data_IF_400561357894
#
_entry.id   IF_400561357894
#
_cell.length_a   1.000
_cell.length_b   1.000
_cell.length_c   1.000
_cell.angle_alpha   90.00
_cell.angle_beta   90.00
_cell.angle_gamma   90.00
#
_symmetry.space_group_name_H-M   'P 1'
#
loop_
_entity.id
_entity.type
_entity.pdbx_description
1 polymer ?
#
# COMPACT_ATOMS: atom_id res chain seq x y z
N UNK A 1 0.47 42.54 4.84
CA UNK A 1 -0.33 41.14 5.09
C UNK A 1 -0.27 40.23 4.45
N UNK A 2 0.23 39.59 3.52
CA UNK A 2 -0.13 38.48 2.59
C UNK A 2 -1.09 37.42 3.19
N UNK A 3 -2.03 37.10 2.91
CA UNK A 3 -2.78 35.95 2.96
C UNK A 3 -2.08 34.90 2.52
N UNK A 4 -1.15 34.13 3.23
CA UNK A 4 -1.07 32.68 2.56
C UNK A 4 -2.40 31.95 2.54
N UNK A 5 -3.27 32.14 1.80
CA UNK A 5 -4.25 30.66 1.44
C UNK A 5 -3.15 29.31 1.71
N UNK A 6 -3.44 28.94 2.56
CA UNK A 6 -2.89 27.61 2.91
C UNK A 6 -2.88 26.28 1.90
N UNK A 7 -1.85 26.27 0.99
CA UNK A 7 -1.93 25.10 -0.66
C UNK A 7 -1.76 24.40 0.66
N UNK A 8 -2.71 23.49 0.65
CA UNK A 8 -2.79 22.15 0.85
C UNK A 8 -1.96 21.10 -0.23
N UNK A 9 -0.60 20.61 -0.06
CA UNK A 9 0.37 20.05 -0.65
C UNK A 9 -0.62 18.16 -0.71
N UNK A 10 -0.60 17.55 -1.51
CA UNK A 10 -0.50 16.32 -0.83
C UNK A 10 0.82 15.46 -1.42
N UNK A 11 1.01 15.15 0.13
CA UNK A 11 2.41 13.90 -0.13
C UNK A 11 2.15 12.73 -0.32
N UNK A 12 2.20 11.97 -1.19
CA UNK A 12 1.53 10.21 -1.45
C UNK A 12 3.23 9.74 -1.10
N UNK A 13 2.88 8.72 -0.20
CA UNK A 13 3.72 8.20 0.24
C UNK A 13 3.89 6.90 -1.02
N UNK A 14 5.08 6.76 -1.36
CA UNK A 14 5.43 5.70 -2.43
C UNK A 14 4.91 4.70 -1.44
N UNK A 15 4.26 3.47 -2.41
CA UNK A 15 4.17 2.13 -1.80
C UNK A 15 5.61 0.94 -2.07
N UNK A 16 6.64 1.49 -2.84
CA UNK A 16 8.26 0.93 -3.01
C UNK A 16 8.88 1.32 -1.58
N UNK A 17 8.76 2.70 -1.04
CA UNK A 17 9.36 2.91 0.21
C UNK A 17 8.82 2.44 1.50
N UNK A 18 7.29 2.35 1.52
CA UNK A 18 6.68 1.41 2.44
C UNK A 18 7.36 0.18 2.56
N UNK A 19 7.27 -0.56 1.42
CA UNK A 19 7.34 -2.11 1.47
C UNK A 19 9.16 -2.30 1.89
N UNK A 20 9.97 -1.33 1.66
CA UNK A 20 11.62 -1.33 2.05
C UNK A 20 11.46 -1.49 3.47
N UNK A 21 10.26 -0.60 4.62
CA UNK A 21 10.66 -0.80 5.95
C UNK A 21 9.55 -1.94 6.09
N UNK A 22 8.67 -2.28 5.52
CA UNK A 22 7.99 -3.43 5.76
C UNK A 22 9.04 -5.07 5.26
N UNK A 23 9.70 -4.77 4.90
CA UNK A 23 10.93 -6.05 4.68
C UNK A 23 11.66 -6.03 6.06
N UNK A 24 12.28 -4.80 6.38
CA UNK A 24 12.79 -4.60 6.83
C UNK A 24 12.81 -5.13 8.38
N UNK A 25 11.43 -4.96 8.64
CA UNK A 25 10.68 -4.96 10.16
C UNK A 25 10.29 -7.00 9.95
N UNK A 26 9.96 -7.60 8.99
CA UNK A 26 9.93 -8.53 8.60
C UNK A 26 11.11 -9.54 8.29
N UNK A 27 12.18 -8.84 8.94
CA UNK A 27 13.24 -9.43 8.06
C UNK A 27 13.27 -10.10 7.01
N UNK A 28 12.85 -10.20 5.79
CA UNK A 28 12.73 -10.74 4.83
C UNK A 28 14.11 -11.29 4.39
N UNK A 29 14.76 -12.51 4.04
CA UNK A 29 15.77 -12.91 3.34
C UNK A 29 16.11 -12.19 1.93
N UNK A 30 14.92 -11.90 1.06
CA UNK A 30 15.32 -11.38 -0.29
C UNK A 30 13.98 -10.49 -0.33
N UNK A 31 14.42 -9.14 -1.63
CA UNK A 31 13.13 -8.67 -1.85
C UNK A 31 14.30 -8.03 -3.13
N UNK A 32 13.46 -7.82 -4.21
CA UNK A 32 14.32 -7.50 -5.48
C UNK A 32 12.98 -6.44 -6.32
N UNK A 33 13.43 -5.85 -7.41
CA UNK A 33 12.58 -4.73 -8.33
C UNK A 33 12.74 -5.21 -9.95
N UNK A 34 12.88 -6.20 -10.28
CA UNK A 34 12.29 -6.90 -11.42
C UNK A 34 11.39 -5.87 -12.19
N UNK A 35 12.40 -5.75 -13.80
CA UNK A 35 11.58 -4.99 -15.05
C UNK A 35 11.43 -6.09 -16.17
N UNK A 36 10.15 -6.18 -16.51
CA UNK A 36 9.97 -6.29 -17.91
C UNK A 36 9.48 -5.61 -19.48
N UNK A 37 9.98 -5.82 -20.49
CA UNK A 37 9.32 -5.50 -21.60
C UNK A 37 8.43 -5.93 -21.72
N UNK A 38 7.19 -6.10 -22.67
CA UNK A 38 6.64 -6.86 -23.30
C UNK A 38 6.48 -7.01 -24.74
N UNK A 39 6.13 -7.61 -25.19
CA UNK A 39 6.06 -7.43 -26.83
C UNK A 39 5.98 -6.46 -27.68
N UNK A 40 4.89 -5.97 -26.86
CA UNK A 40 4.14 -4.55 -27.54
C UNK A 40 4.72 -3.11 -27.27
N UNK A 41 5.54 -3.81 -26.56
CA UNK A 41 6.61 -2.12 -25.69
C UNK A 41 6.28 -1.79 -24.41
N UNK A 42 5.04 -2.13 -23.72
CA UNK A 42 4.93 -1.85 -22.87
C UNK A 42 5.82 -2.33 -21.54
N UNK A 43 6.04 -1.42 -20.49
CA UNK A 43 7.06 -1.35 -19.24
C UNK A 43 6.00 -2.28 -18.14
N UNK A 44 6.67 -3.10 -17.69
CA UNK A 44 5.60 -4.31 -16.48
C UNK A 44 7.06 -3.60 -15.82
N UNK A 45 6.51 -3.20 -14.10
CA UNK A 45 7.83 -3.43 -13.39
C UNK A 45 7.10 -4.70 -12.37
N UNK A 46 8.17 -4.82 -11.45
CA UNK A 46 7.32 -6.56 -11.01
C UNK A 46 8.20 -6.25 -9.38
N UNK A 47 8.06 -7.28 -8.51
CA UNK A 47 7.96 -7.19 -6.85
C UNK A 47 8.20 -8.36 -6.67
N UNK A 48 9.77 -9.07 -6.46
CA UNK A 48 10.19 -10.50 -6.00
C UNK A 48 10.53 -10.51 -4.62
N UNK A 49 9.55 -10.78 -3.56
CA UNK A 49 10.22 -11.32 -2.60
C UNK A 49 10.08 -12.91 -2.05
N UNK A 50 11.17 -13.01 -1.13
CA UNK A 50 11.47 -14.71 -0.21
C UNK A 50 10.51 -13.85 1.18
N UNK A 51 9.72 -15.50 1.55
CA UNK A 51 9.27 -14.97 2.87
C UNK A 51 9.37 -16.68 3.94
N UNK A 52 9.93 -16.27 4.89
CA UNK A 52 10.28 -17.76 5.44
C UNK A 52 8.93 -18.68 5.62
N UNK A 53 8.76 -19.69 5.77
CA UNK A 53 7.26 -20.82 5.82
C UNK A 53 7.30 -21.12 7.48
N UNK A 54 6.25 -20.58 8.15
CA UNK A 54 5.86 -20.89 9.24
C UNK A 54 6.05 -21.95 9.84
N UNK A 55 6.48 -22.53 10.78
CA UNK A 55 7.48 -23.74 10.99
C UNK A 55 8.37 -24.85 10.26
N UNK A 56 8.90 -23.89 9.59
CA UNK A 56 10.21 -24.53 8.71
C UNK A 56 11.00 -23.64 8.81
N UNK A 57 12.18 -24.04 9.75
CA UNK A 57 13.55 -23.11 9.86
C UNK A 57 14.15 -22.77 8.59
N UNK A 58 14.22 -23.98 7.65
CA UNK A 58 14.93 -23.95 6.23
C UNK A 58 14.32 -23.72 4.86
N UNK A 59 12.63 -23.39 4.67
CA UNK A 59 12.10 -23.80 3.62
C UNK A 59 11.79 -22.08 3.27
N UNK A 60 11.90 -21.39 2.11
CA UNK A 60 11.51 -20.39 1.78
C UNK A 60 10.88 -20.30 0.90
N UNK A 61 9.90 -19.43 0.44
CA UNK A 61 8.90 -19.59 -0.39
C UNK A 61 9.21 -17.95 -1.39
N UNK A 62 9.50 -18.04 -2.54
CA UNK A 62 9.28 -17.23 -3.08
C UNK A 62 7.71 -16.49 -4.14
N UNK A 63 7.63 -15.40 -3.88
CA UNK A 63 6.54 -14.76 -4.73
C UNK A 63 7.13 -13.67 -5.41
N UNK A 64 6.41 -12.91 -6.19
CA UNK A 64 6.21 -12.45 -8.13
C UNK A 64 4.70 -11.59 -7.81
N UNK A 65 4.99 -10.45 -7.79
CA UNK A 65 4.16 -9.26 -8.08
C UNK A 65 4.22 -8.88 -9.07
N UNK A 66 3.50 -8.75 -10.58
CA UNK A 66 3.30 -7.66 -11.71
C UNK A 66 2.54 -6.45 -11.41
N UNK A 67 3.10 -5.85 -11.84
CA UNK A 67 2.14 -4.42 -12.28
C UNK A 67 2.47 -3.78 -14.18
N UNK A 68 1.91 -3.36 -14.56
CA UNK A 68 2.13 -2.08 -15.27
C UNK A 68 2.12 -0.66 -14.97
N UNK A 69 2.81 -0.04 -15.83
CA UNK A 69 2.68 1.36 -15.19
C UNK A 69 1.36 2.38 -15.30
N UNK A 70 0.72 2.75 -14.54
CA UNK A 70 0.00 3.52 -14.46
C UNK A 70 0.05 5.44 -14.67
N UNK A 71 -0.85 5.51 -15.11
CA UNK A 71 -0.10 7.57 -15.59
C UNK A 71 -0.03 8.29 -13.84
N UNK A 72 1.45 8.88 -13.71
CA UNK A 72 1.66 9.39 -12.80
C UNK A 72 2.22 8.79 -11.77
N UNK A 73 2.73 7.22 -11.83
CA UNK A 73 2.94 7.01 -10.65
C UNK A 73 4.03 5.55 -11.28
N UNK A 74 5.20 5.28 -10.60
CA UNK A 74 6.62 4.16 -10.84
C UNK A 74 5.56 3.21 -10.99
N UNK A 75 6.29 2.30 -12.17
CA UNK A 75 5.94 1.28 -13.15
C UNK A 75 5.97 -0.13 -11.55
N UNK A 76 6.74 0.42 -10.32
CA UNK A 76 6.66 -0.87 -9.20
C UNK A 76 5.43 -0.20 -7.97
N UNK A 77 5.12 0.45 -8.32
CA UNK A 77 3.83 1.18 -7.02
C UNK A 77 2.60 -0.11 -6.43
N UNK A 78 1.93 -0.80 -8.03
CA UNK A 78 1.06 -1.46 -7.69
C UNK A 78 1.93 -2.91 -6.97
N UNK A 79 2.92 -3.07 -7.84
CA UNK A 79 3.18 -4.61 -7.23
C UNK A 79 3.99 -4.31 -5.68
N UNK A 80 4.49 -3.17 -5.50
CA UNK A 80 4.29 -3.23 -4.10
C UNK A 80 3.44 -3.20 -3.10
N UNK A 81 2.51 -2.27 -3.35
CA UNK A 81 1.21 -2.20 -2.33
C UNK A 81 0.70 -3.87 -2.63
N UNK A 82 0.51 -5.01 -3.30
CA UNK A 82 0.20 -6.16 -3.91
C UNK A 82 1.29 -6.61 -2.84
N UNK A 83 2.23 -6.92 -2.75
CA UNK A 83 3.25 -7.25 -2.16
C UNK A 83 3.42 -6.85 -0.26
N UNK A 84 2.86 -5.72 -0.31
CA UNK A 84 2.70 -5.13 1.18
C UNK A 84 1.20 -5.78 1.58
N UNK A 85 0.74 -6.01 1.07
CA UNK A 85 -1.08 -6.81 1.63
C UNK A 85 -0.86 -8.16 2.09
N UNK A 86 0.25 -8.94 1.14
CA UNK A 86 0.75 -10.19 1.14
C UNK A 86 1.22 -10.65 2.26
N UNK A 87 2.02 -9.04 2.71
CA UNK A 87 2.74 -9.86 3.91
C UNK A 87 2.13 -9.65 5.22
N UNK A 88 0.96 -8.30 5.14
CA UNK A 88 0.09 -8.22 5.88
C UNK A 88 -1.07 -9.55 6.40
N UNK A 89 -1.09 -10.48 5.78
CA UNK A 89 -1.62 -11.77 5.26
C UNK A 89 -0.51 -12.91 6.44
N UNK A 90 0.75 -12.53 6.23
CA UNK A 90 1.49 -13.71 6.50
C UNK A 90 2.49 -12.83 7.97
N UNK A 91 2.29 -11.92 8.28
CA UNK A 91 3.02 -11.84 9.39
C UNK A 91 2.23 -10.91 10.26
N UNK A 92 0.54 -10.07 10.24
CA UNK A 92 -0.59 -10.45 11.04
C UNK A 92 0.11 -8.67 11.48
N UNK A 93 0.18 -8.04 10.07
CA UNK A 93 0.60 -6.46 11.01
C UNK A 93 -0.60 -5.70 10.08
N UNK A 94 -0.72 -4.43 10.03
CA UNK A 94 -1.09 -3.84 9.50
C UNK A 94 -0.47 -1.88 9.39
N UNK A 95 -0.38 -1.20 7.77
CA UNK A 95 0.09 -0.17 7.78
C UNK A 95 -1.14 0.37 7.89
N UNK A 96 -0.72 1.71 9.21
CA UNK A 96 -1.02 2.91 9.40
C UNK A 96 -1.34 3.86 8.00
N UNK A 97 -1.95 3.84 6.69
CA UNK A 97 -1.60 4.45 6.26
C UNK A 97 -3.28 5.56 6.15
N UNK A 98 -2.33 6.81 6.98
CA UNK A 98 -2.88 8.12 7.15
C UNK A 98 -3.16 8.52 5.86
N UNK A 99 -3.97 8.29 4.91
CA UNK A 99 -4.27 8.87 3.68
C UNK A 99 -5.72 9.55 3.63
N UNK A 100 -5.46 10.60 3.23
CA UNK A 100 -6.31 12.03 3.86
C UNK A 100 -7.86 11.70 3.09
N UNK A 101 -7.86 10.89 1.87
CA UNK A 101 -8.98 10.29 1.43
C UNK A 101 -9.58 9.02 2.30
N UNK A 102 -8.80 7.96 3.12
CA UNK A 102 -9.56 7.28 3.72
C UNK A 102 -10.02 7.78 5.07
N UNK A 103 -9.58 8.69 6.10
CA UNK A 103 -9.93 9.55 6.61
C UNK A 103 -10.57 10.61 6.33
N UNK A 104 -11.12 11.07 4.92
CA UNK A 104 -11.86 11.64 4.55
C UNK A 104 -13.15 11.11 4.61
N UNK A 105 -13.40 10.16 3.78
CA UNK A 105 -14.70 8.70 3.60
C UNK A 105 -15.01 7.92 5.13
N UNK A 106 -13.66 7.94 5.80
CA UNK A 106 -14.55 7.31 7.16
C UNK A 106 -14.95 8.25 7.84
N UNK A 107 -14.86 9.94 7.27
CA UNK A 107 -15.10 11.10 8.60
C UNK A 107 -16.51 11.24 7.67
N UNK A 108 -16.88 11.48 6.86
CA UNK A 108 -18.10 11.79 6.01
C UNK A 108 -19.40 10.07 6.21
N UNK A 109 -18.76 8.93 6.59
CA UNK A 109 -19.21 7.60 6.98
C UNK A 109 -19.93 7.94 8.41
N UNK A 110 -18.77 8.29 9.57
CA UNK A 110 -19.16 8.49 10.96
C UNK A 110 -20.21 9.75 11.32
N UNK A 111 -20.25 10.40 10.20
CA UNK A 111 -21.05 11.57 10.19
C UNK A 111 -22.33 11.34 9.77
N UNK A 112 -22.45 10.27 8.74
CA UNK A 112 -23.89 10.29 8.81
C UNK A 112 -24.58 8.71 9.51
N UNK A 113 -23.63 8.21 9.76
CA UNK A 113 -23.95 7.46 11.47
C UNK A 113 -24.31 7.78 12.47
N UNK A 114 -23.60 8.75 13.02
CA UNK A 114 -24.14 9.69 13.93
C UNK A 114 -25.56 10.76 13.42
N UNK A 115 -25.71 11.30 12.14
CA UNK A 115 -26.67 11.49 11.97
C UNK A 115 -28.21 10.91 12.16
N UNK A 116 -27.90 9.35 11.64
CA UNK A 116 -28.67 8.70 11.36
C UNK A 116 -29.00 7.81 12.76
N UNK A 117 -28.15 7.82 13.58
CA UNK A 117 -28.47 7.45 15.02
C UNK A 117 -29.29 8.44 15.92
N UNK A 118 -29.03 9.83 15.66
CA UNK A 118 -29.75 10.78 16.20
C UNK A 118 -31.37 11.15 15.47
N UNK A 119 -31.10 10.99 14.20
CA UNK A 119 -33.04 10.69 13.45
C UNK A 119 -33.47 9.24 14.57
N UNK A 120 -32.85 8.39 14.48
CA UNK A 120 -33.63 6.65 15.70
C UNK A 120 -34.14 7.58 16.79
N UNK A 121 -33.25 8.34 17.53
CA UNK A 121 -33.61 8.43 18.59
C UNK A 121 -35.15 9.58 18.93
N UNK A 122 -34.80 10.49 17.95
CA UNK A 122 -36.40 11.66 18.24
C UNK A 122 -37.40 10.97 17.07
N UNK A 123 -37.57 9.61 16.73
CA UNK A 123 -38.65 8.86 16.68
C UNK A 123 -39.18 7.80 17.60
#
# INVERSE_FOLDING_TARGET
MGLIYGWMFAVNCSYVHLLDVVVSRCRLPFHSYPREVMEDGDLLGGVEIEVDVLGSDALTVRRFFWSQASVGLSIYESAAFQAICFLQGVYGFVLLDYNYRSMSTYRELARSAVVLAASLVRA
#
